data_IF_788769314820
#
_entry.id   IF_788769314820
#
_cell.length_a   1.000
_cell.length_b   1.000
_cell.length_c   1.000
_cell.angle_alpha   90.00
_cell.angle_beta   90.00
_cell.angle_gamma   90.00
#
_symmetry.space_group_name_H-M   'P 1'
#
loop_
_entity.id
_entity.type
_entity.pdbx_description
1 polymer ?
#
# COMPACT_ATOMS: atom_id res chain seq x y z
N UNK A 1 -9.02 -11.36 -17.58
CA UNK A 1 -9.66 -12.65 -17.21
C UNK A 1 -11.57 -13.17 -16.63
N UNK A 2 -12.05 -13.36 -17.24
CA UNK A 2 -13.38 -13.66 -16.76
C UNK A 2 -13.42 -15.21 -16.08
N UNK A 3 -14.19 -14.73 -14.66
CA UNK A 3 -13.99 -16.14 -13.57
C UNK A 3 -15.78 -16.09 -13.73
N UNK A 4 -16.21 -16.27 -15.01
CA UNK A 4 -17.55 -16.75 -14.31
C UNK A 4 -17.61 -17.74 -13.34
N UNK A 5 -18.44 -17.56 -12.51
CA UNK A 5 -19.14 -18.90 -11.66
C UNK A 5 -19.97 -19.96 -11.98
N UNK A 6 -19.32 -20.99 -12.34
CA UNK A 6 -20.45 -21.87 -12.44
C UNK A 6 -19.79 -23.21 -11.72
N UNK A 7 -20.17 -24.45 -10.84
CA UNK A 7 -20.19 -25.34 -10.46
C UNK A 7 -20.02 -26.23 -11.54
N UNK A 8 -18.83 -27.29 -11.47
CA UNK A 8 -18.76 -28.59 -12.18
C UNK A 8 -17.44 -29.56 -11.42
N UNK A 9 -18.12 -30.29 -10.68
CA UNK A 9 -17.67 -31.69 -10.69
C UNK A 9 -17.09 -32.23 -11.43
N UNK A 10 -15.92 -33.29 -11.07
CA UNK A 10 -15.23 -33.60 -12.06
C UNK A 10 -15.04 -33.77 -13.25
N UNK A 11 -13.87 -33.96 -13.89
CA UNK A 11 -12.74 -35.28 -13.59
C UNK A 11 -11.33 -35.23 -14.10
N UNK A 12 -10.44 -35.85 -13.63
CA UNK A 12 -9.63 -36.68 -15.11
C UNK A 12 -8.86 -37.93 -14.31
N UNK A 13 -8.79 -38.56 -15.54
CA UNK A 13 -8.91 -40.20 -15.62
C UNK A 13 -7.70 -40.39 -15.66
N UNK A 14 -7.10 -41.20 -14.14
CA UNK A 14 -5.88 -41.89 -14.56
C UNK A 14 -5.41 -43.16 -15.70
N UNK A 15 -5.25 -42.76 -16.80
CA UNK A 15 -4.75 -43.90 -17.89
C UNK A 15 -3.98 -44.69 -16.90
N UNK A 16 -4.19 -45.90 -16.58
CA UNK A 16 -2.80 -47.30 -16.56
C UNK A 16 -1.81 -46.96 -17.41
N UNK A 17 -1.07 -46.71 -17.06
CA UNK A 17 -0.17 -46.80 -18.34
C UNK A 17 1.07 -47.83 -17.81
N UNK A 18 0.57 -48.82 -18.36
CA UNK A 18 1.25 -50.29 -18.57
C UNK A 18 2.75 -50.19 -19.59
N UNK A 19 3.45 -49.25 -18.61
CA UNK A 19 5.00 -49.32 -19.42
C UNK A 19 6.07 -49.90 -18.25
N UNK A 20 7.18 -50.45 -18.81
CA UNK A 20 8.07 -50.77 -17.66
C UNK A 20 8.67 -50.00 -17.68
N UNK A 21 9.52 -49.36 -16.36
CA UNK A 21 9.85 -48.32 -15.81
C UNK A 21 11.16 -48.16 -16.33
N UNK A 22 11.70 -47.30 -17.00
CA UNK A 22 13.41 -47.13 -17.48
C UNK A 22 13.67 -46.78 -16.18
N UNK A 23 14.34 -47.56 -15.47
CA UNK A 23 15.17 -47.11 -14.30
C UNK A 23 16.43 -46.41 -14.88
N UNK A 24 16.91 -45.38 -14.92
CA UNK A 24 18.50 -44.74 -15.10
C UNK A 24 18.97 -45.55 -13.45
N UNK A 25 20.10 -46.69 -14.39
CA UNK A 25 21.56 -47.10 -13.61
C UNK A 25 22.35 -46.10 -13.45
N UNK A 26 22.46 -45.98 -12.05
CA UNK A 26 23.55 -45.24 -11.50
C UNK A 26 24.65 -46.25 -11.39
N UNK A 27 25.79 -46.67 -12.16
CA UNK A 27 26.71 -47.61 -12.16
C UNK A 27 27.48 -47.75 -10.73
N UNK A 28 27.63 -48.64 -9.40
CA UNK A 28 28.75 -48.95 -9.03
C UNK A 28 28.68 -50.55 -8.80
N UNK A 29 29.54 -50.68 -9.42
CA UNK A 29 30.48 -51.94 -9.21
C UNK A 29 30.23 -52.36 -7.66
N UNK A 30 29.39 -53.33 -7.06
CA UNK A 30 29.62 -53.89 -6.74
C UNK A 30 28.79 -55.49 -6.28
N UNK A 31 28.62 -56.85 -7.03
CA UNK A 31 27.49 -57.74 -7.13
C UNK A 31 28.09 -58.74 -6.25
N UNK A 32 26.80 -58.97 -5.13
CA UNK A 32 26.45 -59.62 -4.06
C UNK A 32 25.16 -59.12 -3.65
N UNK A 33 23.82 -60.06 -3.83
CA UNK A 33 22.78 -60.23 -2.94
C UNK A 33 22.17 -59.09 -2.40
N UNK A 34 21.31 -58.88 -2.39
CA UNK A 34 19.82 -58.97 -1.72
C UNK A 34 18.79 -58.01 -2.58
N UNK A 35 17.77 -58.52 -2.74
CA UNK A 35 16.45 -58.00 -2.79
C UNK A 35 16.11 -57.02 -1.69
N UNK A 36 16.12 -56.26 -1.58
CA UNK A 36 16.21 -55.15 -0.60
C UNK A 36 15.72 -53.69 -1.34
N UNK A 37 14.21 -53.86 -2.05
CA UNK A 37 13.41 -52.92 -2.23
C UNK A 37 13.45 -51.83 -1.64
N UNK A 38 14.70 -50.63 -1.94
CA UNK A 38 14.47 -49.23 -2.08
C UNK A 38 13.13 -48.41 -2.27
N UNK A 39 12.14 -48.78 -1.13
CA UNK A 39 10.79 -48.20 -1.58
C UNK A 39 10.40 -47.65 -0.16
N UNK A 40 11.40 -47.16 0.51
CA UNK A 40 10.88 -46.32 1.43
C UNK A 40 11.94 -44.81 1.51
N UNK A 41 11.67 -43.79 0.80
CA UNK A 41 12.80 -42.81 1.37
C UNK A 41 11.88 -41.82 0.19
N UNK A 42 11.06 -42.16 -0.80
CA UNK A 42 10.71 -41.23 -1.74
C UNK A 42 9.62 -40.50 -1.67
N UNK A 43 8.75 -41.08 -0.79
CA UNK A 43 7.48 -40.52 -0.79
C UNK A 43 7.40 -39.58 0.47
N UNK A 44 8.17 -39.46 1.17
CA UNK A 44 8.42 -38.53 2.31
C UNK A 44 9.33 -37.32 1.73
N UNK A 45 9.69 -37.37 0.52
CA UNK A 45 10.50 -35.78 -0.48
C UNK A 45 9.70 -35.54 -1.39
N UNK A 46 8.73 -36.71 -1.84
CA UNK A 46 8.36 -35.80 -3.37
C UNK A 46 6.68 -36.61 -3.18
N UNK A 47 6.13 -37.38 -2.47
CA UNK A 47 5.01 -38.59 -2.54
C UNK A 47 3.41 -37.56 -2.00
N UNK A 48 3.78 -36.42 -1.40
CA UNK A 48 2.63 -36.08 -1.04
C UNK A 48 1.69 -35.07 -2.41
N UNK A 49 0.46 -35.74 -2.61
CA UNK A 49 -0.25 -35.23 -3.62
C UNK A 49 -1.35 -34.09 -1.96
N UNK A 50 -1.62 -32.82 -3.13
CA UNK A 50 -2.79 -31.73 -2.37
C UNK A 50 -2.92 -31.27 -3.41
N UNK A 51 -3.91 -30.48 -3.34
CA UNK A 51 -4.67 -29.84 -4.33
C UNK A 51 -3.74 -28.46 -3.55
N UNK A 52 -4.38 -27.10 -4.74
CA UNK A 52 -3.46 -25.49 -4.01
C UNK A 52 -4.46 -25.37 -2.95
N UNK A 53 -6.17 -25.62 -2.72
CA UNK A 53 -6.26 -25.19 -1.26
C UNK A 53 -5.87 -25.81 -0.16
N UNK A 54 -5.66 -27.46 -0.59
CA UNK A 54 -5.11 -27.98 0.76
C UNK A 54 -3.30 -27.66 1.06
N UNK A 55 -2.64 -27.18 0.03
CA UNK A 55 -1.87 -26.54 0.26
C UNK A 55 -1.69 -25.01 1.27
N UNK A 56 -2.66 -24.25 0.52
CA UNK A 56 -3.15 -23.32 1.29
C UNK A 56 -3.28 -23.32 2.38
N UNK A 57 -4.03 -24.23 2.84
CA UNK A 57 -4.52 -24.79 4.47
C UNK A 57 -3.64 -25.02 5.33
N UNK A 58 -2.44 -25.72 4.66
CA UNK A 58 -1.31 -25.94 5.28
C UNK A 58 -0.28 -25.29 5.67
N UNK A 59 0.36 -24.44 4.32
CA UNK A 59 0.71 -23.14 4.96
C UNK A 59 0.46 -22.14 5.68
N UNK A 60 -0.83 -21.69 5.60
CA UNK A 60 -1.73 -21.15 6.47
C UNK A 60 -2.04 -21.71 7.84
N UNK A 61 -1.91 -22.37 7.95
CA UNK A 61 -2.08 -23.54 9.49
C UNK A 61 -0.53 -23.44 10.28
N UNK A 62 0.47 -23.25 9.69
CA UNK A 62 1.92 -23.53 10.31
C UNK A 62 1.91 -22.46 11.27
N UNK A 63 1.11 -20.92 11.23
CA UNK A 63 0.69 -20.36 11.85
C UNK A 63 -0.45 -19.72 12.08
N UNK A 64 -1.61 -20.36 13.13
CA UNK A 64 -2.60 -19.71 13.81
C UNK A 64 -3.12 -18.68 14.82
N UNK A 65 -2.74 -17.36 14.71
CA UNK A 65 -2.83 -16.31 16.03
C UNK A 65 -4.49 -16.26 15.92
N UNK A 66 -5.30 -16.28 15.10
CA UNK A 66 -6.85 -16.15 15.32
C UNK A 66 -7.89 -16.43 15.30
N UNK A 67 -8.31 -17.91 14.87
CA UNK A 67 -9.39 -18.51 14.16
C UNK A 67 -9.01 -20.07 14.74
N UNK A 68 -8.15 -21.08 14.76
CA UNK A 68 -7.47 -22.03 14.78
C UNK A 68 -6.53 -22.26 15.77
N UNK A 69 -6.48 -23.85 16.18
CA UNK A 69 -5.52 -24.40 17.00
C UNK A 69 -4.28 -24.76 16.09
N UNK A 70 -3.01 -23.93 15.94
CA UNK A 70 -1.49 -24.34 15.42
C UNK A 70 -1.00 -25.79 15.16
N UNK A 71 -0.66 -25.94 13.82
CA UNK A 71 -0.23 -27.61 14.02
C UNK A 71 1.14 -27.57 14.92
N UNK A 72 2.11 -26.65 14.57
CA UNK A 72 3.12 -26.33 14.76
C UNK A 72 3.27 -25.36 15.90
N UNK A 73 3.96 -25.25 17.26
CA UNK A 73 4.25 -24.27 17.93
C UNK A 73 5.20 -23.01 17.52
N UNK A 74 5.27 -21.72 17.84
CA UNK A 74 5.83 -20.36 17.70
C UNK A 74 7.07 -21.01 17.53
N UNK A 75 8.15 -21.58 18.85
CA UNK A 75 9.43 -21.67 18.84
C UNK A 75 9.46 -22.68 17.60
N UNK A 76 8.88 -24.21 17.33
CA UNK A 76 9.37 -24.55 16.24
C UNK A 76 9.31 -23.92 14.98
N UNK A 77 8.53 -23.21 14.93
CA UNK A 77 8.57 -22.22 13.65
C UNK A 77 9.82 -21.50 13.19
N UNK A 78 10.11 -20.90 14.71
CA UNK A 78 10.93 -20.00 14.66
C UNK A 78 12.20 -20.72 14.60
N UNK A 79 12.78 -22.05 14.79
CA UNK A 79 13.43 -22.85 14.22
C UNK A 79 13.67 -23.11 13.20
N UNK A 80 12.38 -23.68 12.15
CA UNK A 80 12.20 -23.62 10.74
C UNK A 80 12.67 -22.82 9.90
N UNK A 81 12.44 -21.40 10.62
CA UNK A 81 12.91 -20.18 9.93
C UNK A 81 14.11 -20.12 10.01
N UNK A 82 15.00 -19.86 10.75
CA UNK A 82 15.94 -19.76 11.17
C UNK A 82 17.31 -19.49 10.46
N UNK A 83 17.86 -18.65 9.90
CA UNK A 83 18.84 -18.75 9.48
C UNK A 83 20.16 -19.44 9.93
N UNK A 84 20.64 -20.19 9.02
CA UNK A 84 21.96 -21.10 9.15
C UNK A 84 23.08 -19.80 9.75
N UNK A 85 24.08 -19.71 10.28
CA UNK A 85 25.06 -18.74 10.73
C UNK A 85 26.12 -18.61 9.47
N UNK A 86 26.02 -20.02 8.36
CA UNK A 86 27.01 -20.04 7.43
C UNK A 86 26.69 -19.11 6.60
N UNK A 87 25.34 -18.52 6.10
CA UNK A 87 24.69 -17.92 4.79
C UNK A 87 24.27 -17.17 4.99
N UNK A 88 25.50 -16.09 4.38
CA UNK A 88 25.63 -14.95 4.48
C UNK A 88 24.51 -14.09 3.47
N UNK A 89 23.35 -14.54 2.87
CA UNK A 89 22.84 -14.33 1.91
C UNK A 89 21.30 -14.05 2.47
N UNK A 90 20.73 -13.27 1.96
CA UNK A 90 19.29 -12.29 2.31
C UNK A 90 18.65 -13.44 2.03
N UNK A 91 18.38 -14.45 1.26
CA UNK A 91 17.59 -15.78 0.84
C UNK A 91 18.16 -17.18 1.43
N UNK A 92 17.81 -17.67 2.12
CA UNK A 92 18.92 -19.00 2.56
C UNK A 92 17.39 -20.23 2.65
N UNK A 93 18.07 -21.37 3.08
CA UNK A 93 17.29 -22.65 3.28
C UNK A 93 17.17 -22.74 4.56
N UNK A 94 15.79 -22.86 5.68
CA UNK A 94 15.85 -23.36 6.43
C UNK A 94 15.56 -24.87 7.01
N UNK A 95 15.13 -25.01 7.74
CA UNK A 95 14.17 -26.75 8.46
C UNK A 95 13.01 -26.83 6.93
N UNK A 96 13.47 -27.05 6.14
CA UNK A 96 12.18 -27.95 4.53
C UNK A 96 11.32 -26.55 4.24
N UNK A 97 12.14 -25.26 4.55
CA UNK A 97 11.68 -24.10 4.00
C UNK A 97 12.87 -23.86 3.35
N UNK A 98 12.19 -22.56 1.81
CA UNK A 98 13.15 -21.61 1.39
C UNK A 98 12.91 -20.47 1.92
N UNK A 99 13.60 -19.66 2.44
CA UNK A 99 13.37 -18.57 3.13
C UNK A 99 14.13 -17.21 2.48
N UNK A 100 12.91 -16.39 2.08
CA UNK A 100 13.16 -15.28 1.36
C UNK A 100 13.45 -14.14 2.34
N UNK A 101 13.61 -12.53 1.45
CA UNK A 101 12.99 -11.47 2.35
C UNK A 101 13.59 -11.05 3.72
N UNK A 102 14.79 -11.37 3.87
CA UNK A 102 15.62 -11.73 5.18
C UNK A 102 14.54 -12.33 6.15
N UNK A 103 13.86 -13.62 5.73
CA UNK A 103 12.74 -14.20 6.90
C UNK A 103 11.71 -13.96 6.75
N UNK A 104 11.48 -12.68 6.03
CA UNK A 104 10.02 -12.26 6.25
C UNK A 104 8.86 -13.53 5.49
N UNK A 105 9.56 -14.01 4.44
CA UNK A 105 8.91 -14.74 3.25
C UNK A 105 9.26 -16.36 3.37
N UNK A 106 8.73 -17.09 3.43
CA UNK A 106 8.72 -18.59 2.88
C UNK A 106 8.32 -19.54 2.56
N UNK A 107 8.84 -20.83 2.28
CA UNK A 107 7.94 -21.51 1.23
C UNK A 107 8.35 -22.93 0.92
N UNK A 108 8.02 -23.22 -0.14
CA UNK A 108 8.25 -24.77 -0.76
C UNK A 108 8.15 -24.58 -2.35
N UNK A 109 9.05 -25.02 -2.84
CA UNK A 109 8.82 -25.28 -4.66
C UNK A 109 8.97 -26.81 -4.68
N UNK A 110 7.83 -26.88 -5.15
CA UNK A 110 8.43 -28.78 -5.36
C UNK A 110 8.13 -29.21 -7.34
N UNK A 111 8.80 -29.46 -7.76
CA UNK A 111 8.83 -29.85 -9.25
C UNK A 111 8.83 -31.55 -9.26
N UNK A 112 7.81 -32.22 -10.42
CA UNK A 112 7.95 -33.42 -10.24
C UNK A 112 8.40 -33.34 -12.18
N UNK A 113 9.40 -33.76 -12.61
CA UNK A 113 10.16 -34.06 -14.19
C UNK A 113 8.68 -34.66 -15.02
N UNK A 114 8.50 -33.82 -15.91
CA UNK A 114 7.63 -33.95 -16.62
C UNK A 114 6.16 -33.82 -16.30
N UNK A 115 5.79 -33.36 -15.27
CA UNK A 115 4.47 -33.31 -14.42
C UNK A 115 3.92 -32.02 -13.50
N UNK A 116 3.48 -31.92 -12.41
CA UNK A 116 2.69 -30.85 -11.97
C UNK A 116 4.09 -30.27 -11.34
N UNK A 117 3.78 -28.92 -11.23
CA UNK A 117 5.02 -27.66 -10.36
C UNK A 117 3.77 -27.57 -9.25
N UNK A 118 4.71 -27.68 -8.31
CA UNK A 118 3.85 -26.42 -7.13
C UNK A 118 4.74 -25.67 -6.39
N UNK A 119 4.25 -24.30 -6.03
CA UNK A 119 4.80 -23.34 -5.08
C UNK A 119 3.50 -23.09 -3.77
N UNK A 120 4.31 -22.71 -3.15
CA UNK A 120 3.46 -22.66 -1.79
C UNK A 120 4.28 -21.66 -0.46
N UNK A 121 3.79 -20.55 -0.66
CA UNK A 121 4.96 -19.80 0.21
C UNK A 121 3.78 -18.83 1.30
N UNK A 122 4.45 -18.80 2.53
CA UNK A 122 3.98 -17.75 3.07
C UNK A 122 4.65 -16.56 3.50
N UNK A 123 4.13 -15.29 3.69
CA UNK A 123 4.75 -14.17 3.65
C UNK A 123 4.43 -13.57 5.12
N UNK A 124 5.10 -13.39 6.33
CA UNK A 124 5.16 -12.28 7.50
C UNK A 124 3.27 -11.36 8.06
N UNK A 125 3.28 -10.89 6.45
CA UNK A 125 1.93 -10.01 6.44
C UNK A 125 0.74 -10.78 6.34
N UNK A 126 0.34 -12.07 6.48
CA UNK A 126 -0.35 -13.04 6.76
C UNK A 126 -1.01 -13.77 4.99
N UNK A 127 -0.39 -13.51 4.40
CA UNK A 127 -0.97 -13.92 2.77
C UNK A 127 -0.03 -14.94 2.79
N UNK A 128 -1.02 -16.57 2.55
CA UNK A 128 -0.05 -17.30 1.53
C UNK A 128 -0.76 -17.46 0.23
N UNK A 129 0.03 -17.72 -0.54
CA UNK A 129 -0.44 -18.41 -1.61
C UNK A 129 0.15 -19.38 -2.29
N UNK A 130 -0.89 -20.30 -3.09
CA UNK A 130 -0.13 -21.31 -3.59
C UNK A 130 -0.82 -22.02 -5.19
N UNK A 131 0.52 -21.88 -5.67
CA UNK A 131 -0.11 -22.41 -7.15
C UNK A 131 0.50 -23.74 -7.59
N UNK A 132 -0.60 -24.54 -8.45
CA UNK A 132 0.09 -25.67 -9.31
C UNK A 132 -0.36 -25.91 -10.27
N UNK A 133 0.43 -26.14 -11.33
CA UNK A 133 0.46 -25.90 -12.65
C UNK A 133 1.60 -27.18 -13.47
N UNK A 134 1.04 -27.66 -14.40
CA UNK A 134 1.59 -28.67 -15.53
C UNK A 134 2.01 -28.38 -16.32
N UNK A 135 3.74 -28.63 -16.61
CA UNK A 135 4.15 -28.29 -17.81
C UNK A 135 3.54 -29.11 -18.71
N UNK A 136 2.68 -30.26 -19.17
CA UNK A 136 2.65 -30.98 -20.21
C UNK A 136 0.87 -30.18 -20.43
N UNK A 137 0.63 -29.48 -19.84
CA UNK A 137 -0.73 -28.79 -20.34
C UNK A 137 -0.31 -27.21 -20.78
N UNK A 138 0.80 -26.68 -20.44
CA UNK A 138 1.05 -25.23 -20.58
C UNK A 138 2.11 -25.45 -22.05
N UNK A 139 2.42 -26.18 -22.23
CA UNK A 139 3.65 -26.69 -23.78
C UNK A 139 4.84 -25.62 -23.16
N UNK A 140 5.40 -25.09 -22.25
CA UNK A 140 6.39 -23.77 -21.90
C UNK A 140 7.39 -24.09 -20.90
N UNK A 141 8.44 -24.00 -20.82
CA UNK A 141 9.47 -24.51 -19.46
C UNK A 141 9.10 -23.51 -19.00
N UNK A 142 8.32 -23.18 -18.00
CA UNK A 142 8.37 -22.09 -16.84
C UNK A 142 9.96 -22.49 -15.96
N UNK A 143 10.36 -21.47 -16.17
CA UNK A 143 11.93 -21.05 -14.96
C UNK A 143 11.25 -20.93 -13.96
N UNK A 144 11.95 -21.01 -12.74
CA UNK A 144 11.23 -20.70 -11.59
C UNK A 144 11.28 -19.48 -11.02
N UNK A 145 11.88 -18.68 -11.65
CA UNK A 145 11.78 -17.06 -11.90
C UNK A 145 10.50 -16.59 -11.81
N UNK A 146 9.62 -17.05 -12.66
CA UNK A 146 8.61 -16.49 -13.20
C UNK A 146 7.11 -16.37 -12.59
N UNK A 147 7.50 -17.64 -11.89
CA UNK A 147 5.97 -17.61 -11.03
C UNK A 147 6.42 -16.56 -9.45
N UNK A 148 7.48 -16.50 -9.29
CA UNK A 148 7.41 -15.30 -8.18
C UNK A 148 6.70 -14.23 -8.56
N UNK A 149 7.72 -13.86 -9.75
CA UNK A 149 7.05 -13.03 -10.42
C UNK A 149 5.29 -12.37 -10.69
N UNK A 150 4.83 -13.16 -11.04
CA UNK A 150 3.62 -13.54 -11.47
C UNK A 150 2.66 -13.06 -10.43
N UNK A 151 3.02 -13.75 -9.79
CA UNK A 151 2.59 -14.19 -7.81
C UNK A 151 2.20 -12.44 -7.37
N UNK A 152 3.86 -12.06 -7.49
CA UNK A 152 4.16 -10.43 -6.60
C UNK A 152 2.71 -9.56 -7.90
N UNK A 153 3.03 -9.83 -8.74
CA UNK A 153 1.84 -9.37 -9.80
C UNK A 153 0.10 -10.11 -9.55
N UNK A 154 -0.16 -10.52 -9.53
CA UNK A 154 -1.11 -11.24 -9.01
C UNK A 154 -1.36 -10.53 -7.07
N UNK A 155 -0.70 -10.37 -6.65
CA UNK A 155 -0.96 -9.74 -5.54
C UNK A 155 -1.16 -8.22 -5.36
N UNK A 156 -0.56 -7.78 -6.34
CA UNK A 156 -0.31 -6.53 -6.57
C UNK A 156 -2.06 -5.82 -6.51
N UNK A 157 -2.51 -6.87 -7.42
CA UNK A 157 -4.03 -6.56 -8.27
C UNK A 157 -5.02 -7.09 -7.46
N UNK A 158 -4.83 -7.60 -6.17
CA UNK A 158 -5.70 -7.94 -5.22
C UNK A 158 -6.45 -6.80 -4.24
N UNK A 159 -7.55 -6.41 -4.09
CA UNK A 159 -7.71 -5.57 -3.14
C UNK A 159 -7.99 -5.69 -1.76
N UNK A 160 -7.95 -6.67 -1.61
CA UNK A 160 -8.33 -7.36 -0.28
C UNK A 160 -8.04 -8.52 0.51
N UNK A 161 -6.95 -8.66 1.56
CA UNK A 161 -6.44 -9.98 2.06
C UNK A 161 -7.32 -9.84 3.49
N UNK A 162 -6.96 -11.24 4.18
CA UNK A 162 -7.40 -11.64 5.51
C UNK A 162 -6.51 -11.11 6.03
N UNK A 163 -6.53 -10.85 7.60
CA UNK A 163 -5.92 -9.64 8.70
C UNK A 163 -4.71 -10.93 9.02
N UNK A 164 -3.52 -10.17 9.04
CA UNK A 164 -1.89 -10.53 9.13
C UNK A 164 -1.57 -11.88 10.38
N UNK A 165 -0.48 -12.21 9.72
CA UNK A 165 0.23 -12.97 11.13
C UNK A 165 1.09 -11.89 12.31
N UNK A 166 0.80 -12.66 13.36
CA UNK A 166 1.51 -11.94 14.94
C UNK A 166 2.90 -12.11 14.95
N UNK A 167 3.72 -13.46 14.84
CA UNK A 167 4.94 -14.00 15.09
C UNK A 167 5.81 -13.09 14.97
N UNK A 168 5.90 -11.92 14.26
CA UNK A 168 7.35 -11.70 14.17
C UNK A 168 7.25 -10.05 14.92
N UNK A 169 6.28 -9.45 15.10
CA UNK A 169 5.89 -7.96 15.88
C UNK A 169 6.37 -8.39 17.47
N UNK A 170 6.92 -8.59 17.94
CA UNK A 170 6.93 -7.92 19.39
C UNK A 170 6.46 -6.83 20.24
N UNK A 171 6.09 -5.65 18.89
CA UNK A 171 5.19 -4.65 19.66
C UNK A 171 4.10 -3.99 18.77
N UNK A 172 3.27 -4.97 18.18
CA UNK A 172 2.26 -4.48 17.34
C UNK A 172 1.10 -5.09 18.50
N UNK A 173 0.28 -4.28 19.33
CA UNK A 173 -0.39 -4.94 19.95
C UNK A 173 -1.72 -4.67 19.79
N UNK A 174 -2.54 -4.17 18.55
CA UNK A 174 -3.62 -3.52 17.75
C UNK A 174 -4.40 -4.56 16.84
N UNK A 175 -3.87 -5.81 16.63
CA UNK A 175 -4.29 -6.87 15.67
C UNK A 175 -6.24 -7.03 16.23
N UNK A 176 -6.58 -6.74 17.27
CA UNK A 176 -7.61 -7.29 18.03
C UNK A 176 -9.17 -6.65 17.66
N UNK A 177 -8.98 -5.95 16.68
CA UNK A 177 -10.34 -5.32 15.90
C UNK A 177 -10.56 -6.02 14.67
N UNK A 178 -11.92 -6.45 14.52
CA UNK A 178 -12.56 -6.47 13.35
C UNK A 178 -12.97 -5.29 12.08
N UNK A 179 -11.60 -4.72 12.53
CA UNK A 179 -11.65 -3.58 11.49
C UNK A 179 -10.15 -3.62 10.47
N UNK A 180 -10.41 -3.51 9.45
CA UNK A 180 -9.14 -4.41 8.35
C UNK A 180 -8.70 -2.93 7.79
N UNK A 181 -7.45 -2.07 8.73
CA UNK A 181 -6.95 -1.07 8.67
C UNK A 181 -5.65 -1.67 9.40
N UNK A 182 -4.75 -0.73 8.71
CA UNK A 182 -2.86 -1.07 9.08
C UNK A 182 -2.60 0.08 10.29
N UNK A 183 -2.16 -0.08 11.36
CA UNK A 183 -1.32 0.85 12.17
C UNK A 183 -0.29 0.14 12.16
N UNK A 184 0.76 0.87 12.01
CA UNK A 184 2.24 1.08 12.77
C UNK A 184 2.85 2.15 13.51
N UNK A 185 3.36 1.75 14.36
CA UNK A 185 4.17 2.97 15.58
C UNK A 185 5.68 2.76 14.53
N UNK A 186 6.09 3.81 14.68
CA UNK A 186 8.11 3.63 14.57
C UNK A 186 8.53 3.35 15.31
N UNK A 187 10.06 3.05 15.62
CA UNK A 187 10.78 2.72 16.51
C UNK A 187 10.91 2.94 17.79
N UNK A 188 10.25 4.69 17.20
CA UNK A 188 10.59 5.62 19.01
C UNK A 188 9.08 6.02 19.33
N UNK A 189 8.16 5.46 18.77
CA UNK A 189 6.82 5.87 19.13
C UNK A 189 6.62 7.19 18.33
N UNK A 190 7.53 8.04 17.86
CA UNK A 190 7.37 9.24 17.33
C UNK A 190 6.25 9.75 15.80
N UNK A 191 6.08 8.51 15.58
CA UNK A 191 5.16 8.40 14.01
C UNK A 191 3.90 7.24 14.31
N UNK A 192 2.96 7.12 13.58
CA UNK A 192 2.18 6.33 13.65
C UNK A 192 1.75 6.10 12.02
N UNK A 193 1.63 5.25 11.54
CA UNK A 193 1.16 4.80 9.96
C UNK A 193 0.00 4.63 9.90
N UNK A 194 -1.30 4.90 9.70
CA UNK A 194 -2.43 4.19 8.75
C UNK A 194 -2.52 3.95 7.72
N UNK A 195 -2.71 2.48 7.74
CA UNK A 195 -3.33 2.45 6.34
C UNK A 195 -4.54 2.13 6.07
N UNK A 196 -5.08 2.56 4.93
CA UNK A 196 -6.81 1.99 4.07
C UNK A 196 -7.78 2.20 5.71
N UNK A 197 -7.21 2.89 6.81
CA UNK A 197 -8.57 3.33 7.83
C UNK A 197 -9.50 3.98 6.82
N UNK A 198 -10.92 3.28 7.29
CA UNK A 198 -12.38 4.01 6.15
C UNK A 198 -13.14 4.90 6.69
N UNK A 199 -12.84 5.34 5.75
CA UNK A 199 -13.50 6.78 5.64
C UNK A 199 -14.78 7.31 7.26
N UNK A 200 -15.71 6.10 7.43
CA UNK A 200 -16.37 6.64 8.38
C UNK A 200 -15.77 6.43 9.86
N UNK A 201 -14.24 5.68 10.32
CA UNK A 201 -14.32 5.90 11.21
C UNK A 201 -12.86 6.83 11.64
N UNK A 202 -12.37 7.78 10.53
CA UNK A 202 -11.35 8.90 11.00
C UNK A 202 -12.14 9.83 11.60
N UNK A 203 -13.02 10.38 12.32
CA UNK A 203 -13.28 10.86 13.66
C UNK A 203 -12.91 10.17 15.04
N UNK A 204 -13.45 8.98 15.22
CA UNK A 204 -13.43 8.22 16.46
C UNK A 204 -11.86 8.13 16.58
N UNK A 205 -11.28 7.60 15.10
CA UNK A 205 -9.98 7.78 15.38
C UNK A 205 -9.05 8.71 16.04
N UNK A 206 -8.84 10.05 15.02
CA UNK A 206 -8.85 11.33 15.48
C UNK A 206 -8.75 11.47 16.57
N UNK A 207 -10.11 11.48 17.89
CA UNK A 207 -10.39 11.57 19.38
C UNK A 207 -9.05 10.83 20.29
N UNK A 208 -9.09 9.87 19.33
CA UNK A 208 -7.89 8.56 20.44
C UNK A 208 -6.61 9.11 20.38
N UNK A 209 -6.27 9.32 18.57
CA UNK A 209 -4.76 9.53 18.16
C UNK A 209 -4.14 10.98 19.15
N UNK A 210 -5.54 11.98 18.96
CA UNK A 210 -5.78 13.08 19.95
C UNK A 210 -5.18 12.98 21.39
N UNK A 211 -6.17 12.49 21.56
CA UNK A 211 -5.96 11.86 23.59
C UNK A 211 -4.36 11.03 23.86
N UNK A 212 -3.62 10.48 22.89
CA UNK A 212 -2.63 9.82 22.95
C UNK A 212 -1.41 10.91 22.58
N UNK A 213 -1.87 11.97 22.28
CA UNK A 213 -0.93 13.18 21.91
C UNK A 213 -0.07 13.25 20.48
N UNK A 214 -0.85 12.85 20.01
CA UNK A 214 -0.22 12.26 18.45
C UNK A 214 -1.32 13.85 17.34
N UNK A 215 -0.65 14.03 16.25
CA UNK A 215 -1.10 14.62 15.68
C UNK A 215 -1.40 14.62 14.11
N UNK A 216 -2.17 14.66 13.43
CA UNK A 216 -2.72 13.96 11.95
C UNK A 216 -1.50 15.24 11.25
N UNK A 217 -0.12 14.42 10.69
CA UNK A 217 0.31 15.42 9.87
C UNK A 217 0.12 15.67 8.63
N UNK A 218 -0.33 14.25 7.75
CA UNK A 218 -0.78 14.04 6.44
C UNK A 218 -1.65 13.34 6.55
N UNK A 219 -3.05 13.40 5.23
CA UNK A 219 -3.93 12.41 5.14
C UNK A 219 -4.34 12.49 3.87
N UNK A 220 -4.04 11.68 3.14
CA UNK A 220 -4.43 10.93 1.66
C UNK A 220 -6.12 10.23 1.83
N UNK A 221 -6.85 10.22 0.66
CA UNK A 221 -7.76 9.58 0.57
C UNK A 221 -8.42 8.66 -0.92
N UNK A 222 -8.29 7.60 -0.74
CA UNK A 222 -9.03 7.30 -1.77
C UNK A 222 -9.94 6.44 -2.10
N UNK A 223 -10.82 6.51 -3.27
CA UNK A 223 -11.70 5.50 -3.92
C UNK A 223 -10.99 4.24 -3.87
N UNK A 224 -11.71 2.98 -3.62
CA UNK A 224 -11.87 1.86 -3.76
C UNK A 224 -13.14 1.33 -3.87
N UNK A 225 -13.74 1.02 -5.40
CA UNK A 225 -14.77 0.26 -5.37
C UNK A 225 -16.06 0.87 -4.70
N UNK A 226 -16.60 2.08 -4.46
CA UNK A 226 -17.33 3.20 -3.97
C UNK A 226 -17.24 3.22 -2.21
N UNK A 227 -16.26 2.57 -1.84
CA UNK A 227 -15.79 2.99 -0.62
C UNK A 227 -14.91 4.05 -0.25
N UNK A 228 -14.64 4.65 0.34
CA UNK A 228 -13.41 5.76 1.11
C UNK A 228 -12.42 5.56 2.22
N UNK A 229 -11.45 5.38 2.06
CA UNK A 229 -10.08 5.04 2.73
C UNK A 229 -9.29 6.57 2.64
N UNK A 230 -8.93 6.26 4.20
CA UNK A 230 -7.67 7.05 4.07
C UNK A 230 -6.10 6.20 4.43
N UNK A 231 -5.08 7.15 3.94
CA UNK A 231 -4.07 7.10 4.56
C UNK A 231 -3.46 8.09 5.21
N UNK A 232 -2.93 8.24 7.00
CA UNK A 232 -2.92 9.17 7.55
C UNK A 232 -1.36 9.05 8.57
N UNK A 233 -0.64 9.89 8.44
CA UNK A 233 0.36 9.76 9.11
C UNK A 233 0.26 10.92 10.03
N UNK A 234 0.28 10.25 11.21
CA UNK A 234 0.32 10.56 12.83
C UNK A 234 1.71 11.17 13.06
N UNK A 235 2.29 12.52 13.89
CA UNK A 235 3.42 12.46 14.39
C UNK A 235 3.10 13.00 15.94
N UNK A 236 4.22 12.35 17.07
CA UNK A 236 3.61 12.69 18.30
C UNK A 236 4.18 13.91 18.21
N UNK A 237 3.26 14.80 18.97
CA UNK A 237 3.11 16.65 19.23
C UNK A 237 3.33 17.08 20.70
N UNK A 238 4.12 17.31 21.06
CA UNK A 238 4.54 17.60 22.20
C UNK A 238 4.14 19.16 22.31
N UNK A 239 4.07 19.86 21.05
CA UNK A 239 4.34 21.24 20.85
C UNK A 239 3.00 22.00 20.26
N UNK A 240 1.80 21.47 19.55
CA UNK A 240 0.96 21.49 19.20
C UNK A 240 -0.16 21.05 19.90
N UNK A 241 -0.88 22.48 20.43
CA UNK A 241 -1.75 22.02 21.93
C UNK A 241 -3.43 22.05 21.02
N UNK A 242 -3.43 22.72 19.91
CA UNK A 242 -4.69 23.26 19.43
C UNK A 242 -4.78 23.29 18.09
N UNK A 243 -5.51 21.82 17.30
CA UNK A 243 -5.89 21.56 16.22
C UNK A 243 -6.74 20.39 16.34
N UNK A 244 -8.00 21.18 15.38
CA UNK A 244 -8.95 19.79 14.72
C UNK A 244 -8.97 19.40 13.25
N UNK A 245 -9.91 18.84 13.14
CA UNK A 245 -10.48 18.38 11.44
C UNK A 245 -11.77 18.78 11.57
N UNK A 246 -12.13 18.44 9.98
CA UNK A 246 -12.97 18.55 9.61
C UNK A 246 -13.69 17.62 8.37
N UNK A 247 -14.30 16.74 8.66
CA UNK A 247 -14.56 15.77 8.01
C UNK A 247 -16.08 16.11 6.93
N UNK A 248 -16.21 15.92 6.49
CA UNK A 248 -17.20 16.15 5.23
C UNK A 248 -17.71 14.91 4.29
N UNK A 249 -19.22 14.88 4.43
CA UNK A 249 -19.54 14.00 3.11
C UNK A 249 -20.63 14.96 2.13
N UNK A 250 -20.72 15.40 1.50
CA UNK A 250 -22.04 15.73 0.70
C UNK A 250 -22.25 15.07 -0.76
N UNK A 251 -23.47 14.78 -0.71
CA UNK A 251 -24.32 14.06 -2.06
C UNK A 251 -24.53 15.03 -2.91
N UNK A 252 -24.05 14.44 -4.42
CA UNK A 252 -24.13 15.20 -5.71
C UNK A 252 -25.11 15.87 -6.12
N UNK A 253 -26.60 15.24 -5.42
CA UNK A 253 -27.29 16.22 -5.76
C UNK A 253 -28.11 17.67 -4.55
N UNK A 254 -26.83 17.54 -3.91
CA UNK A 254 -26.43 18.88 -2.48
C UNK A 254 -25.52 19.55 -2.79
N UNK A 255 -24.95 19.44 -3.79
CA UNK A 255 -23.64 19.81 -3.49
C UNK A 255 -23.46 21.79 -4.11
N UNK A 256 -23.45 22.12 -2.74
CA UNK A 256 -23.44 23.74 -2.21
C UNK A 256 -22.15 23.66 -1.94
N UNK A 257 -21.49 24.11 -2.62
CA UNK A 257 -19.59 24.15 -2.09
C UNK A 257 -19.65 25.75 -1.58
N UNK A 258 -20.48 26.66 -1.38
CA UNK A 258 -20.20 27.93 -1.39
C UNK A 258 -20.88 27.61 0.46
N UNK A 259 -21.20 26.75 0.95
CA UNK A 259 -21.71 26.44 2.67
C UNK A 259 -20.47 26.28 3.21
N UNK A 260 -19.80 24.97 2.52
CA UNK A 260 -18.47 24.28 2.78
C UNK A 260 -17.79 24.92 3.04
N UNK A 261 -17.55 26.13 1.94
CA UNK A 261 -16.18 27.46 1.61
C UNK A 261 -16.93 27.87 2.88
N UNK A 262 -18.26 28.42 3.08
CA UNK A 262 -17.81 29.83 4.27
C UNK A 262 -17.88 28.93 5.49
N UNK A 263 -17.55 27.78 5.81
CA UNK A 263 -17.89 27.03 7.14
C UNK A 263 -16.44 26.74 7.00
N UNK A 264 -15.26 26.36 6.56
CA UNK A 264 -14.35 26.76 6.28
C UNK A 264 -13.30 28.01 6.79
N UNK A 265 -14.09 29.35 5.83
CA UNK A 265 -13.69 30.21 6.15
C UNK A 265 -13.96 31.21 7.68
N UNK A 266 -15.34 30.27 8.07
CA UNK A 266 -15.11 30.59 9.66
C UNK A 266 -13.97 30.24 10.54
N UNK A 267 -13.86 28.81 10.00
CA UNK A 267 -12.52 28.12 11.29
C UNK A 267 -11.48 29.51 10.86
N UNK A 268 -10.89 29.48 9.48
CA UNK A 268 -9.69 29.85 9.32
C UNK A 268 -10.06 31.60 10.30
N UNK A 269 -11.04 32.19 10.02
CA UNK A 269 -11.57 33.45 10.77
C UNK A 269 -11.30 33.27 12.44
N UNK A 270 -11.71 32.23 12.86
CA UNK A 270 -11.40 32.26 14.24
C UNK A 270 -9.71 31.96 14.82
N UNK A 271 -9.02 31.95 13.66
CA UNK A 271 -7.56 32.29 14.10
C UNK A 271 -6.69 30.37 13.99
N UNK A 272 -7.35 29.72 12.97
CA UNK A 272 -7.04 28.47 12.72
C UNK A 272 -6.22 28.68 11.49
N UNK A 273 -5.17 27.80 10.90
CA UNK A 273 -4.72 27.56 9.40
C UNK A 273 -5.18 25.87 8.97
N UNK A 274 -5.58 26.09 7.45
CA UNK A 274 -5.34 24.71 6.93
C UNK A 274 -4.16 24.05 7.33
N UNK A 275 -3.56 22.96 7.92
CA UNK A 275 -2.59 22.37 7.70
C UNK A 275 -2.40 21.31 6.32
N UNK A 276 -3.28 20.38 6.12
CA UNK A 276 -3.73 19.79 5.26
C UNK A 276 -5.28 19.53 4.98
N UNK A 277 -5.37 18.91 3.25
CA UNK A 277 -6.92 19.19 3.08
C UNK A 277 -6.53 17.69 2.11
N UNK A 278 -7.54 16.78 2.06
CA UNK A 278 -7.71 15.69 1.30
C UNK A 278 -9.11 15.50 0.71
N UNK A 279 -9.40 15.43 -0.61
CA UNK A 279 -10.93 14.74 -1.43
C UNK A 279 -10.81 13.90 -2.21
N UNK A 280 -11.86 13.20 -1.98
CA UNK A 280 -12.06 12.05 -2.85
C UNK A 280 -13.54 11.87 -3.15
N UNK A 281 -14.21 11.19 -4.05
CA UNK A 281 -15.20 10.93 -4.78
C UNK A 281 -15.61 9.77 -4.90
N UNK A 282 -17.33 9.73 -4.86
CA UNK A 282 -17.45 8.10 -5.09
C UNK A 282 -18.51 8.99 -6.50
N UNK A 283 -19.43 8.01 -7.19
CA UNK A 283 -20.13 8.51 -8.38
C UNK A 283 -21.39 9.55 -7.63
N UNK A 284 -21.81 9.18 -7.05
CA UNK A 284 -22.70 9.82 -6.27
C UNK A 284 -22.28 11.06 -4.85
N UNK A 285 -21.09 11.27 -4.36
CA UNK A 285 -20.66 12.09 -3.09
C UNK A 285 -18.95 12.23 -3.04
N UNK A 286 -19.35 13.86 -2.88
CA UNK A 286 -17.74 14.03 -2.15
C UNK A 286 -17.55 13.84 -1.29
N UNK A 287 -16.30 13.79 -0.85
CA UNK A 287 -15.85 13.45 0.40
C UNK A 287 -14.88 14.40 0.82
N UNK A 288 -14.30 14.95 1.85
CA UNK A 288 -13.38 15.77 2.21
C UNK A 288 -12.87 15.78 3.44
N UNK A 289 -11.70 15.95 4.06
CA UNK A 289 -11.08 15.93 4.92
C UNK A 289 -9.95 16.83 5.37
N UNK A 290 -10.59 18.30 6.49
CA UNK A 290 -9.59 19.35 6.53
C UNK A 290 -9.22 19.02 7.55
N UNK A 291 -7.66 19.02 7.96
CA UNK A 291 -7.25 19.43 8.84
C UNK A 291 -6.49 20.70 9.45
N UNK A 292 -6.41 21.06 10.43
CA UNK A 292 -6.48 22.32 10.96
C UNK A 292 -5.67 22.41 12.21
N UNK A 293 -5.01 23.85 11.77
CA UNK A 293 -3.94 23.57 13.28
C UNK A 293 -4.38 25.90 14.13
N UNK A 294 -3.93 25.61 15.10
CA UNK A 294 -4.49 27.03 15.71
C UNK A 294 -3.07 27.80 14.81
N UNK A 295 -2.92 29.72 14.28
CA UNK A 295 -1.76 29.61 14.10
C UNK A 295 -1.43 30.15 15.12
N UNK A 296 0.40 30.44 15.12
CA UNK A 296 0.80 31.10 16.28
C UNK A 296 1.14 32.57 16.06
N UNK A 297 1.54 33.09 16.79
CA UNK A 297 1.87 34.91 16.85
C UNK A 297 2.60 35.27 15.55
N UNK A 298 3.54 34.33 15.20
CA UNK A 298 4.43 34.43 14.15
C UNK A 298 3.67 34.26 12.57
N UNK A 299 2.66 33.81 13.07
CA UNK A 299 1.53 33.16 11.78
C UNK A 299 0.65 33.97 11.11
N UNK A 300 -0.12 35.14 12.22
CA UNK A 300 -1.06 35.82 11.83
C UNK A 300 -0.98 36.81 10.67
N UNK A 301 0.11 37.04 10.19
CA UNK A 301 0.05 37.73 8.73
C UNK A 301 -0.26 37.21 8.22
N UNK A 302 0.04 35.79 8.02
CA UNK A 302 -0.66 34.85 6.56
C UNK A 302 -2.19 34.88 6.52
N UNK A 303 -2.81 35.27 5.79
CA UNK A 303 -3.98 34.82 5.45
C UNK A 303 -4.02 33.51 4.63
N UNK A 304 -4.91 32.97 4.98
CA UNK A 304 -5.73 31.47 3.93
C UNK A 304 -6.98 32.11 3.51
N UNK A 305 -7.28 31.36 2.02
CA UNK A 305 -8.57 31.14 1.54
C UNK A 305 -8.63 29.57 1.28
N UNK A 306 -10.15 29.32 1.27
CA UNK A 306 -10.52 28.20 0.82
C UNK A 306 -11.35 27.97 -0.32
N UNK A 307 -11.43 27.42 -1.62
CA UNK A 307 -12.09 27.32 -2.38
C UNK A 307 -12.10 25.79 -3.08
N UNK A 308 -13.23 25.87 -3.43
CA UNK A 308 -13.76 24.50 -4.11
C UNK A 308 -14.14 25.14 -5.52
N UNK A 309 -13.47 24.83 -6.55
CA UNK A 309 -13.42 25.20 -7.90
C UNK A 309 -14.24 23.64 -8.90
N UNK A 310 -14.97 24.00 -9.27
CA UNK A 310 -15.81 23.00 -10.55
C UNK A 310 -15.37 23.31 -11.76
N UNK A 311 -14.07 22.65 -12.43
CA UNK A 311 -13.37 22.77 -13.90
C UNK A 311 -14.23 22.50 -14.98
N UNK A 312 -14.68 23.26 -15.36
CA UNK A 312 -15.56 22.79 -16.82
C UNK A 312 -14.49 22.90 -17.60
N UNK A 313 -14.70 21.75 -18.27
CA UNK A 313 -13.80 21.19 -19.27
C UNK A 313 -13.32 21.79 -20.76
N UNK A 314 -12.53 22.84 -20.63
CA UNK A 314 -11.75 23.36 -21.85
C UNK A 314 -10.69 22.59 -21.97
N UNK A 315 -10.34 21.35 -22.58
CA UNK A 315 -9.67 20.68 -23.26
C UNK A 315 -8.32 19.68 -22.34
N UNK A 316 -8.08 18.82 -22.52
CA UNK A 316 -7.04 17.52 -21.65
C UNK A 316 -5.65 18.65 -21.00
N UNK A 317 -5.46 19.80 -21.60
CA UNK A 317 -4.26 20.30 -21.24
C UNK A 317 -4.20 21.95 -20.70
N UNK A 318 -5.32 22.26 -20.44
CA UNK A 318 -5.01 23.83 -20.53
C UNK A 318 -5.97 24.98 -19.81
N UNK A 319 -7.72 24.47 -19.06
CA UNK A 319 -8.16 25.25 -18.35
C UNK A 319 -7.45 25.36 -17.10
N UNK A 320 -7.20 24.63 -16.30
CA UNK A 320 -6.26 24.64 -15.02
C UNK A 320 -5.44 25.41 -14.86
N UNK A 321 -4.63 25.14 -16.01
CA UNK A 321 -3.07 26.13 -16.53
C UNK A 321 -3.37 27.71 -15.96
N UNK A 322 -4.67 28.19 -16.95
CA UNK A 322 -5.24 29.72 -17.03
C UNK A 322 -5.52 29.93 -15.36
N UNK A 323 -6.77 29.24 -14.55
CA UNK A 323 -7.52 29.46 -13.73
C UNK A 323 -5.85 29.60 -12.53
N UNK A 324 -5.76 28.49 -12.81
CA UNK A 324 -4.20 28.44 -11.98
C UNK A 324 -2.89 29.71 -12.24
N UNK A 325 -3.20 29.94 -13.40
CA UNK A 325 -1.84 31.15 -13.42
C UNK A 325 -2.57 32.61 -12.55
N UNK A 326 -3.61 32.53 -12.65
CA UNK A 326 -4.07 34.00 -11.65
C UNK A 326 -4.10 34.08 -9.57
N UNK A 327 -3.91 32.80 -9.74
CA UNK A 327 -3.27 32.13 -8.23
C UNK A 327 -2.19 31.52 -8.13
N UNK A 328 -1.37 31.84 -9.33
CA UNK A 328 -0.05 30.38 -8.93
C UNK A 328 0.65 30.79 -7.79
N UNK A 329 1.21 31.87 -7.73
CA UNK A 329 1.75 32.08 -6.63
C UNK A 329 1.55 32.17 -5.00
N UNK A 330 0.55 31.40 -4.68
CA UNK A 330 -0.48 32.04 -3.33
C UNK A 330 -1.28 30.44 -3.06
N UNK A 331 -1.47 29.28 -4.18
CA UNK A 331 -1.78 28.39 -3.08
C UNK A 331 -0.20 27.16 -2.70
N UNK A 332 -1.04 27.05 -1.70
CA UNK A 332 -0.23 26.03 -0.69
C UNK A 332 -0.63 24.78 -0.39
N UNK A 333 -2.04 24.65 -0.69
CA UNK A 333 -2.43 22.97 -0.91
C UNK A 333 -3.24 22.86 -2.08
N UNK A 334 -3.52 21.47 -2.76
CA UNK A 334 -4.13 21.33 -3.77
C UNK A 334 -4.71 19.93 -3.31
N UNK A 335 -5.98 19.53 -3.72
CA UNK A 335 -6.46 18.53 -3.79
C UNK A 335 -7.69 18.40 -5.17
N UNK A 336 -7.76 17.40 -6.08
CA UNK A 336 -8.45 17.11 -7.09
C UNK A 336 -9.23 15.77 -7.11
N UNK A 337 -10.63 15.37 -7.60
CA UNK A 337 -11.22 14.15 -7.52
C UNK A 337 -12.46 14.53 -8.85
N UNK A 338 -12.79 14.08 -8.57
CA UNK A 338 -14.10 13.56 -9.89
C UNK A 338 -15.22 13.00 -9.42
N UNK A 339 -16.65 13.85 -9.01
CA UNK A 339 -17.76 13.08 -8.97
C UNK A 339 -18.63 13.25 -10.42
N UNK A 340 -19.18 11.84 -10.57
CA UNK A 340 -19.52 11.95 -12.19
C UNK A 340 -18.38 12.29 -13.16
N UNK A 341 -18.89 12.83 -14.27
CA UNK A 341 -17.97 13.49 -15.09
C UNK A 341 -17.28 15.06 -14.64
N UNK A 342 -18.18 15.61 -13.46
CA UNK A 342 -17.25 16.30 -12.85
C UNK A 342 -16.15 17.00 -11.91
N UNK A 343 -14.95 17.50 -12.66
CA UNK A 343 -13.86 17.39 -11.84
C UNK A 343 -13.76 18.97 -10.65
N UNK A 344 -13.75 18.66 -9.95
CA UNK A 344 -13.72 19.87 -8.82
C UNK A 344 -12.12 19.35 -8.09
N UNK A 345 -11.42 20.90 -7.71
CA UNK A 345 -10.69 21.09 -7.58
C UNK A 345 -10.47 21.77 -6.10
N UNK A 346 -9.93 21.51 -5.18
CA UNK A 346 -10.25 22.25 -3.63
C UNK A 346 -8.54 22.56 -3.33
N UNK A 347 -8.56 23.99 -3.27
CA UNK A 347 -7.57 25.05 -3.42
C UNK A 347 -7.31 25.83 -1.78
N UNK A 348 -6.43 25.64 -1.29
CA UNK A 348 -5.95 26.26 0.03
C UNK A 348 -4.91 27.49 -0.99
N UNK A 349 -5.07 28.81 -0.28
CA UNK A 349 -4.09 29.77 -1.39
C UNK A 349 -3.85 31.11 0.29
N UNK A 350 -2.72 30.92 0.37
CA UNK A 350 -2.11 31.91 1.00
C UNK A 350 -1.55 33.36 0.70
N UNK A 351 -2.13 34.24 1.18
CA UNK A 351 -0.99 35.91 1.22
C UNK A 351 -1.15 36.25 2.21
N UNK A 352 0.38 36.88 2.00
CA UNK A 352 1.31 37.62 3.17
C UNK A 352 0.65 39.28 3.02
N UNK A 353 0.01 39.97 4.15
CA UNK A 353 -0.55 41.21 4.32
C UNK A 353 0.59 42.24 3.82
N UNK A 354 2.04 41.62 4.03
CA UNK A 354 2.81 42.74 3.96
C UNK A 354 3.77 42.93 2.24
N UNK A 355 2.86 41.76 1.26
CA UNK A 355 3.79 41.59 -0.45
C UNK A 355 4.73 40.73 -0.58
N UNK A 356 5.16 40.17 0.62
CA UNK A 356 6.31 39.07 0.27
C UNK A 356 5.33 37.61 -0.09
N UNK A 357 5.56 37.59 -1.29
CA UNK A 357 5.35 36.23 -2.02
C UNK A 357 6.14 35.29 -1.84
N UNK A 358 5.48 34.34 -1.65
CA UNK A 358 6.08 33.00 -1.02
C UNK A 358 6.31 32.06 -2.48
N UNK A 359 7.33 31.99 -2.50
CA UNK A 359 7.51 31.62 -3.92
C UNK A 359 7.31 29.72 -3.94
N UNK A 360 5.92 29.77 -4.47
CA UNK A 360 5.18 28.52 -4.51
C UNK A 360 5.42 27.86 -6.08
N UNK A 361 5.77 26.64 -6.63
CA UNK A 361 5.69 26.56 -7.91
C UNK A 361 4.73 25.23 -7.74
N UNK A 362 3.63 25.01 -8.62
CA UNK A 362 2.29 23.78 -8.29
C UNK A 362 2.72 23.08 -9.90
N UNK A 363 1.94 21.74 -9.48
CA UNK A 363 2.30 21.24 -10.95
C UNK A 363 0.35 20.45 -10.85
N UNK A 364 -0.26 20.90 -12.18
CA UNK A 364 -1.51 19.57 -12.01
C UNK A 364 -1.43 18.64 -13.41
N UNK A 365 -2.03 17.57 -13.23
CA UNK A 365 -2.03 16.84 -14.11
C UNK A 365 -0.51 16.72 -14.77
N UNK A 366 0.30 16.53 -13.83
CA UNK A 366 2.00 16.14 -14.33
C UNK A 366 1.62 13.98 -14.86
N UNK A 367 1.77 13.88 -15.62
CA UNK A 367 2.14 12.34 -15.78
C UNK A 367 3.09 11.81 -14.78
N UNK A 368 3.45 10.16 -14.42
CA UNK A 368 4.55 10.32 -13.45
C UNK A 368 5.65 10.41 -13.95
N UNK A 369 6.13 10.01 -14.83
CA UNK A 369 7.06 10.91 -15.40
C UNK A 369 7.46 11.79 -15.75
N UNK A 370 6.97 13.04 -15.46
CA UNK A 370 6.94 14.45 -15.72
C UNK A 370 7.23 14.82 -14.16
N UNK A 371 6.52 13.77 -13.46
CA UNK A 371 5.98 14.23 -11.83
C UNK A 371 7.79 14.23 -11.58
N UNK A 372 8.48 13.20 -11.60
CA UNK A 372 9.70 12.53 -11.31
C UNK A 372 10.59 13.30 -11.41
N UNK A 373 10.42 13.77 -12.86
CA UNK A 373 11.49 15.03 -13.21
C UNK A 373 11.54 16.20 -12.61
N UNK A 374 10.63 16.94 -12.62
CA UNK A 374 9.85 17.99 -11.68
C UNK A 374 10.40 17.70 -10.25
N UNK A 375 10.19 16.97 -9.69
CA UNK A 375 11.12 16.44 -8.40
C UNK A 375 12.31 16.74 -8.14
N UNK A 376 12.67 15.74 -9.49
CA UNK A 376 14.50 16.00 -9.15
C UNK A 376 15.31 17.58 -9.53
N UNK A 377 14.26 18.41 -10.16
CA UNK A 377 14.97 19.64 -10.48
C UNK A 377 14.87 20.21 -9.36
N UNK A 378 13.69 20.52 -8.62
CA UNK A 378 12.80 21.04 -7.55
C UNK A 378 14.13 20.75 -6.57
N UNK A 379 14.51 19.47 -6.31
CA UNK A 379 15.56 19.80 -5.21
C UNK A 379 16.79 20.03 -5.28
N UNK A 380 17.27 20.05 -6.45
CA UNK A 380 18.24 20.58 -7.15
C UNK A 380 18.51 22.35 -6.51
N UNK A 381 17.12 22.54 -6.55
CA UNK A 381 17.12 24.09 -6.48
C UNK A 381 16.69 24.21 -5.19
N UNK A 382 16.56 23.37 -4.19
CA UNK A 382 16.44 23.72 -3.07
C UNK A 382 14.57 23.84 -2.61
N UNK A 383 13.97 23.33 -3.05
CA UNK A 383 12.48 23.62 -3.12
C UNK A 383 12.09 22.52 -2.53
N UNK A 384 10.66 22.47 -1.33
CA UNK A 384 11.15 21.59 -0.78
C UNK A 384 9.06 20.86 -1.60
N UNK A 385 8.76 19.48 -0.64
CA UNK A 385 7.29 19.08 -1.44
C UNK A 385 6.58 19.24 -0.13
N UNK A 386 5.67 20.67 -0.67
CA UNK A 386 4.72 20.73 0.45
C UNK A 386 3.06 19.88 0.52
N UNK A 387 2.45 19.60 -0.99
CA UNK A 387 1.65 19.20 -0.74
C UNK A 387 1.53 18.02 -2.26
N UNK A 388 1.20 16.47 -2.13
CA UNK A 388 1.31 15.57 -3.25
C UNK A 388 0.10 15.09 -2.68
N UNK A 389 -0.65 14.72 -4.23
CA UNK A 389 -1.76 14.22 -4.21
C UNK A 389 -1.83 13.21 -6.03
N UNK A 390 -2.62 11.67 -5.78
CA UNK A 390 -2.38 10.99 -7.42
C UNK A 390 -4.22 11.26 -7.52
N UNK A 391 -4.51 11.10 -8.60
CA UNK A 391 -5.57 10.80 -8.94
C UNK A 391 -5.75 10.25 -10.33
N UNK A 392 -7.08 9.62 -10.66
CA UNK A 392 -7.26 9.20 -11.67
C UNK A 392 -7.89 9.87 -12.67
N UNK A 393 -7.78 10.79 -13.63
CA UNK A 393 -7.97 11.55 -14.25
C UNK A 393 -9.43 10.39 -15.46
N UNK A 394 -10.97 10.30 -15.23
CA UNK A 394 -11.33 9.80 -15.45
C UNK A 394 -11.73 9.73 -17.30
N UNK A 395 -11.19 11.00 -17.93
CA UNK A 395 -11.26 10.69 -19.51
C UNK A 395 -10.08 9.67 -20.02
N UNK A 396 -8.97 10.09 -19.30
CA UNK A 396 -7.67 10.04 -19.89
C UNK A 396 -7.23 8.39 -19.55
N UNK A 397 -8.10 8.05 -18.47
CA UNK A 397 -7.77 6.86 -17.69
C UNK A 397 -6.14 6.38 -16.88
N UNK A 398 -5.55 7.44 -17.39
CA UNK A 398 -4.09 7.65 -16.73
C UNK A 398 -4.04 8.17 -15.46
N UNK A 399 -3.20 7.99 -14.68
CA UNK A 399 -2.73 8.47 -13.16
C UNK A 399 -2.24 10.00 -13.34
N UNK A 400 -2.49 10.81 -12.56
CA UNK A 400 -2.02 12.15 -12.36
C UNK A 400 -1.88 12.73 -11.29
N UNK A 401 -0.59 13.44 -11.05
CA UNK A 401 -0.18 13.85 -9.76
C UNK A 401 -0.02 15.43 -10.03
N UNK A 402 -1.01 16.00 -8.67
CA UNK A 402 -1.43 17.33 -8.38
C UNK A 402 0.14 17.42 -7.25
N UNK A 403 0.53 18.23 -7.59
CA UNK A 403 1.98 18.45 -6.62
C UNK A 403 1.67 20.00 -6.34
N UNK A 404 2.04 20.40 -5.13
CA UNK A 404 2.66 22.19 -4.62
C UNK A 404 3.92 21.91 -3.87
N UNK A 405 5.03 22.61 -4.56
CA UNK A 405 6.29 22.69 -4.43
C UNK A 405 6.92 24.31 -3.63
N UNK A 406 7.75 24.43 -2.79
CA UNK A 406 7.83 25.36 -1.79
C UNK A 406 8.76 25.64 -1.37
N UNK A 407 9.51 27.05 -1.31
CA UNK A 407 10.54 27.46 -0.75
C UNK A 407 10.52 27.29 1.13
N UNK A 408 9.64 27.06 1.39
CA UNK A 408 9.04 27.08 3.03
C UNK A 408 8.98 25.31 3.49
N UNK A 409 8.66 24.66 2.60
CA UNK A 409 8.58 23.34 2.96
C UNK A 409 10.28 22.34 2.90
N UNK A 410 9.82 21.38 3.94
CA UNK A 410 11.54 20.70 4.11
C UNK A 410 11.74 20.00 2.78
N UNK A 411 13.20 19.45 2.53
CA UNK A 411 13.43 18.93 1.30
C UNK A 411 13.06 17.44 1.38
N UNK A 412 12.54 16.75 0.41
CA UNK A 412 12.11 15.18 0.32
C UNK A 412 13.48 14.92 0.26
N UNK A 413 13.89 13.90 1.34
CA UNK A 413 15.57 13.32 0.78
C UNK A 413 14.64 11.75 -0.09
N UNK A 414 13.67 11.19 0.00
CA UNK A 414 12.96 9.99 -0.39
C UNK A 414 12.10 10.18 -1.34
N UNK A 415 11.46 9.58 -2.34
CA UNK A 415 10.70 9.65 -3.14
C UNK A 415 10.42 8.40 -3.50
N UNK A 416 9.22 7.04 -3.18
CA UNK A 416 9.49 5.86 -3.88
C UNK A 416 8.01 6.00 -3.96
N UNK A 417 7.58 5.49 -5.88
CA UNK A 417 6.04 5.16 -6.02
C UNK A 417 6.24 4.38 -6.74
N UNK A 418 4.91 3.69 -7.19
CA UNK A 418 4.47 2.33 -7.74
C UNK A 418 4.75 1.41 -6.89
N UNK A 419 4.55 1.32 -5.64
CA UNK A 419 4.74 -0.04 -4.60
C UNK A 419 3.24 -0.22 -4.55
N UNK A 420 3.53 -2.33 -4.79
CA UNK A 420 2.37 -2.84 -4.37
C UNK A 420 2.26 -2.83 -3.34
N UNK A 421 0.47 -2.84 -2.26
CA UNK A 421 0.90 -3.19 -1.30
C UNK A 421 1.77 -3.74 -0.27
N UNK A 422 2.16 -5.16 -0.79
CA UNK A 422 3.27 -6.02 -0.21
C UNK A 422 4.87 -5.19 -0.31
N UNK A 423 4.61 -5.06 -1.01
CA UNK A 423 6.19 -4.08 -1.16
C UNK A 423 6.05 -2.45 -0.61
N UNK A 424 5.20 -1.87 -0.67
CA UNK A 424 5.07 -1.46 0.39
C UNK A 424 5.11 -1.06 2.20
N UNK A 425 3.77 -2.23 2.30
CA UNK A 425 4.23 -2.43 3.48
C UNK A 425 5.50 -2.93 3.96
N UNK A 426 6.34 -3.85 3.53
CA UNK A 426 7.92 -4.50 3.44
C UNK A 426 8.44 -3.33 3.63
N UNK A 427 8.75 -2.20 2.98
CA UNK A 427 9.15 -0.95 3.04
C UNK A 427 9.24 -0.12 4.31
N UNK A 428 7.88 0.06 4.65
CA UNK A 428 7.17 0.32 6.14
C UNK A 428 7.73 0.08 7.17
N UNK A 429 7.73 -1.97 7.32
CA UNK A 429 8.10 -2.38 8.12
C UNK A 429 10.01 -2.17 8.19
N UNK A 430 10.61 -1.96 7.42
CA UNK A 430 11.98 -1.58 7.37
C UNK A 430 12.30 0.10 7.57
N UNK A 431 11.35 0.71 7.54
CA UNK A 431 11.57 1.80 7.74
C UNK A 431 11.28 2.52 9.66
N UNK A 432 10.32 1.19 10.16
CA UNK A 432 9.53 1.79 11.18
C UNK A 432 10.80 1.29 12.36
N UNK A 433 11.76 0.54 11.74
CA UNK A 433 12.84 -0.25 12.66
C UNK A 433 14.39 0.90 12.56
N UNK A 434 14.33 1.94 11.48
CA UNK A 434 15.52 2.48 10.84
C UNK A 434 15.25 4.24 11.55
N UNK A 435 16.24 4.34 12.16
CA UNK A 435 16.14 5.61 13.20
C UNK A 435 16.63 6.78 12.98
N UNK A 436 16.90 6.84 10.99
CA UNK A 436 16.89 7.75 10.17
C UNK A 436 16.03 8.56 9.37
N UNK A 437 14.65 8.37 9.48
CA UNK A 437 14.07 8.59 8.35
C UNK A 437 12.75 9.02 8.92
N UNK A 438 12.05 9.87 8.90
CA UNK A 438 10.65 10.42 9.24
C UNK A 438 9.98 10.53 7.47
N UNK A 439 8.90 9.63 7.82
CA UNK A 439 7.90 9.52 7.16
C UNK A 439 6.94 10.80 7.01
N UNK A 440 6.95 11.82 5.89
CA UNK A 440 6.38 12.88 5.92
C UNK A 440 4.93 12.60 5.44
N UNK A 441 5.22 11.73 3.97
CA UNK A 441 3.57 11.66 3.45
C UNK A 441 3.06 10.19 3.09
N UNK A 442 2.10 9.54 2.87
CA UNK A 442 2.24 8.17 2.08
C UNK A 442 0.28 8.69 1.06
N UNK A 443 0.43 8.34 -0.15
CA UNK A 443 -0.43 8.31 -0.93
C UNK A 443 -0.52 6.99 -2.23
N UNK A 444 -2.00 6.81 -1.85
CA UNK A 444 -2.81 5.64 -3.03
C UNK A 444 -3.14 6.16 -3.99
N UNK A 445 -2.78 5.30 -5.06
CA UNK A 445 -3.75 5.45 -6.34
C UNK A 445 -4.27 4.28 -6.91
N UNK A 446 -4.58 4.38 -7.98
CA UNK A 446 -5.32 3.13 -8.93
C UNK A 446 -5.07 3.38 -9.65
N UNK A 447 -4.07 2.31 -10.48
CA UNK A 447 -3.91 2.20 -12.29
C UNK A 447 -4.26 1.08 -12.59
N UNK A 448 -4.39 0.71 -14.03
CA UNK A 448 -4.90 -0.82 -14.61
C UNK A 448 -5.71 -1.53 -13.42
N UNK A 449 -6.56 -0.98 -12.37
CA UNK A 449 -7.02 -1.91 -11.61
C UNK A 449 -6.21 -2.24 -10.67
N UNK A 450 -5.22 -1.83 -10.21
CA UNK A 450 -4.13 -2.48 -9.69
C UNK A 450 -3.82 -0.77 -8.28
N UNK A 451 -3.80 -1.51 -7.44
CA UNK A 451 -3.96 0.07 -6.09
C UNK A 451 -2.01 -0.62 -6.07
N UNK A 452 -1.64 1.10 -6.34
CA UNK A 452 -0.14 1.36 -5.90
C UNK A 452 -0.32 2.39 -4.61
N UNK A 453 1.09 2.47 -4.01
CA UNK A 453 1.50 3.04 -3.29
C UNK A 453 2.74 4.04 -2.99
N UNK A 454 2.67 5.15 -2.26
CA UNK A 454 3.80 6.11 -2.84
C UNK A 454 3.99 6.79 -0.96
N UNK A 455 5.38 6.77 -0.77
CA UNK A 455 5.97 7.69 0.12
C UNK A 455 6.57 8.73 -0.16
N UNK A 456 6.66 9.87 1.02
CA UNK A 456 7.79 10.48 1.08
C UNK A 456 8.33 10.65 2.15
N UNK A 457 9.70 10.75 2.25
CA UNK A 457 10.63 10.97 3.93
C UNK A 457 10.89 13.05 3.33
N UNK A 458 11.24 13.48 4.53
CA UNK A 458 11.88 14.51 4.86
C UNK A 458 13.03 14.80 6.00
#
# INVERSE_FOLDING_TARGET
VYLDGLQNTKFCVLKKHEAPAKFLHGTTKDKRKEDELFLLETAAYCGLVASAEQLFKIFSSVELSLFQRSVLSKDSVTQMLERPECCPDKEWYGLGLKVSDNGESWGHFGRIPEGTHSLAFRDQSGITWTVLFSQVESGSQTLDIELGTMMRHALSVTPRFSSYSSVLFKHVSFLGMEVSFYGMYSSHIDQVFEVFLPFYLIENHYTTMKQEGYFMHHIDLVNMSENIYANIVWNKNEGIQDWLIRKNSINSQELRFGEEERDVMQIISSGFKVHTVATCSTQSSFHSVIVFRKKTDVDTRLIQRFLIIVVEDCSPCNPLNRLVSDISNMVVLLSVCYIGEIKLLTAVTECDLNKRRVRTEFYIASNLQAFSRNLLKASEIRIGLQHVQFYKNKRTKEVCVCVVLSMSAKLTNTCVWGLTRYAFMQSLANFVKSDSLAIDKICTYVDEGKIYYAYFTT
#
